data_IF_517003010482
#
_entry.id   IF_517003010482
#
_cell.length_a   1.000
_cell.length_b   1.000
_cell.length_c   1.000
_cell.angle_alpha   90.00
_cell.angle_beta   90.00
_cell.angle_gamma   90.00
#
_symmetry.space_group_name_H-M   'P 1'
#
loop_
_entity.id
_entity.type
_entity.pdbx_description
1 polymer ?
#
# COMPACT_ATOMS: atom_id res chain seq x y z
N UNK A 1 23.25 -9.49 2.22
CA UNK A 1 23.26 -8.16 2.98
C UNK A 1 23.02 -6.80 2.70
N UNK A 2 22.57 -6.60 1.44
CA UNK A 2 22.16 -5.11 1.39
C UNK A 2 20.41 -4.88 2.45
N UNK A 3 19.92 -6.17 2.72
CA UNK A 3 18.57 -5.97 3.52
C UNK A 3 19.14 -6.03 4.73
N UNK A 4 20.25 -6.34 5.30
CA UNK A 4 20.90 -6.06 6.89
C UNK A 4 20.75 -4.59 6.64
N UNK A 5 21.03 -3.77 5.58
CA UNK A 5 21.49 -2.61 6.02
C UNK A 5 19.98 -1.71 5.67
N UNK A 6 18.86 -2.24 5.00
CA UNK A 6 17.58 -1.36 4.78
C UNK A 6 16.98 -1.84 5.80
N UNK A 7 16.90 -3.06 6.79
CA UNK A 7 16.35 -3.11 7.95
C UNK A 7 16.85 -2.28 8.57
N UNK A 8 18.22 -2.26 8.87
CA UNK A 8 18.67 -1.56 10.17
C UNK A 8 17.75 0.26 9.79
N UNK A 9 17.99 1.09 8.66
CA UNK A 9 17.61 1.88 8.90
C UNK A 9 15.49 2.09 8.77
N UNK A 10 15.32 1.40 8.18
CA UNK A 10 13.71 1.01 8.34
C UNK A 10 13.34 0.77 9.52
N UNK A 11 14.02 0.67 10.38
CA UNK A 11 13.94 1.01 12.04
C UNK A 11 13.94 1.53 13.03
N UNK A 12 15.20 2.44 11.91
CA UNK A 12 14.95 4.25 12.69
C UNK A 12 14.15 5.03 12.17
N UNK A 13 13.31 4.66 11.38
CA UNK A 13 12.10 5.18 10.70
C UNK A 13 12.36 5.92 9.31
N UNK A 14 13.55 5.55 8.76
CA UNK A 14 14.03 5.19 6.86
C UNK A 14 12.96 4.70 6.37
N UNK A 15 11.93 5.53 5.43
CA UNK A 15 10.90 5.44 5.03
C UNK A 15 11.35 4.57 3.13
N UNK A 16 12.34 5.04 2.80
CA UNK A 16 13.37 3.98 1.99
C UNK A 16 13.62 2.63 2.29
N UNK A 17 14.16 2.86 3.30
CA UNK A 17 14.56 1.35 4.31
C UNK A 17 13.87 1.00 4.22
N UNK A 18 12.07 1.27 4.96
CA UNK A 18 10.95 0.15 4.86
C UNK A 18 10.51 -0.35 4.19
N UNK A 19 10.57 0.57 2.96
CA UNK A 19 9.67 -0.06 1.25
C UNK A 19 11.19 -1.19 1.04
N UNK A 20 12.12 -0.78 0.69
CA UNK A 20 13.18 -1.72 0.54
C UNK A 20 13.40 -3.33 1.26
N UNK A 21 12.91 -2.71 2.40
CA UNK A 21 12.24 -3.87 3.37
C UNK A 21 11.59 -5.22 2.47
N UNK A 22 10.92 -3.97 2.42
CA UNK A 22 9.08 -5.03 2.39
C UNK A 22 9.42 -5.62 0.55
N UNK A 23 10.36 -5.00 -0.02
CA UNK A 23 10.48 -5.37 -1.47
C UNK A 23 11.54 -6.75 -1.16
N UNK A 24 12.43 -6.84 -0.17
CA UNK A 24 13.28 -7.89 0.34
C UNK A 24 12.59 -8.78 0.35
N UNK A 25 11.32 -8.78 0.99
CA UNK A 25 10.47 -10.09 1.72
C UNK A 25 9.94 -10.58 0.43
N UNK A 26 9.27 -9.80 0.12
CA UNK A 26 8.06 -10.02 -1.47
C UNK A 26 8.80 -10.44 -1.92
N UNK A 27 10.31 -10.69 -2.94
CA UNK A 27 11.04 -11.13 -3.68
C UNK A 27 11.47 -12.12 -3.18
N UNK A 28 12.48 -12.22 -1.88
CA UNK A 28 12.78 -13.44 -1.60
C UNK A 28 14.60 -13.08 -1.47
N UNK A 29 14.74 -11.54 -1.89
CA UNK A 29 16.11 -10.96 -1.77
C UNK A 29 17.12 -10.98 -0.52
N UNK A 30 18.18 -11.82 -0.38
CA UNK A 30 18.55 -11.36 0.42
C UNK A 30 17.83 -12.31 2.12
N UNK A 31 16.88 -12.41 2.26
CA UNK A 31 15.79 -12.61 2.93
C UNK A 31 15.00 -13.94 2.36
N UNK A 32 14.21 -14.83 3.32
CA UNK A 32 13.14 -15.77 3.11
C UNK A 32 12.03 -14.76 2.33
N UNK A 33 11.29 -15.06 1.47
CA UNK A 33 10.55 -14.66 0.67
C UNK A 33 8.89 -15.14 1.86
N UNK A 34 8.32 -13.98 2.45
CA UNK A 34 7.50 -13.62 3.21
C UNK A 34 6.65 -12.98 2.86
N UNK A 35 5.41 -12.95 2.11
CA UNK A 35 4.62 -12.23 1.73
C UNK A 35 3.80 -11.24 3.03
N UNK A 36 3.14 -12.25 3.74
CA UNK A 36 2.94 -11.63 4.96
C UNK A 36 3.75 -10.31 5.62
N UNK A 37 5.05 -10.56 6.07
CA UNK A 37 5.64 -9.38 6.46
C UNK A 37 6.03 -8.58 5.36
N UNK A 38 5.80 -8.74 4.28
CA UNK A 38 6.35 -7.69 3.13
C UNK A 38 5.08 -6.61 3.03
N UNK A 39 3.98 -6.77 3.07
CA UNK A 39 2.96 -6.35 3.33
C UNK A 39 2.74 -5.32 4.60
N UNK A 40 3.40 -5.93 5.76
CA UNK A 40 3.60 -5.20 7.10
C UNK A 40 4.61 -3.83 6.96
N UNK A 41 5.67 -4.30 5.59
CA UNK A 41 6.71 -3.26 5.54
C UNK A 41 5.86 -2.24 4.47
N UNK A 42 5.33 -2.23 3.77
CA UNK A 42 4.77 -1.88 2.45
C UNK A 42 3.72 -1.05 3.28
N UNK A 43 2.88 -1.14 4.05
CA UNK A 43 1.85 -0.51 4.40
C UNK A 43 2.58 0.26 5.66
N UNK A 44 3.55 0.21 6.45
CA UNK A 44 4.50 1.27 7.13
C UNK A 44 4.95 2.19 5.86
N UNK A 45 5.54 1.65 5.21
CA UNK A 45 6.17 2.79 4.13
C UNK A 45 4.94 3.62 3.43
N UNK A 46 4.02 2.78 3.21
CA UNK A 46 2.65 3.60 2.30
C UNK A 46 1.93 4.85 3.68
N UNK A 47 2.11 4.45 4.70
CA UNK A 47 1.27 5.06 5.65
C UNK A 47 2.49 6.54 5.79
N UNK A 48 3.91 6.46 5.67
CA UNK A 48 4.68 7.30 5.55
C UNK A 48 5.17 8.27 4.36
N UNK A 49 4.30 7.99 3.17
CA UNK A 49 4.16 8.76 2.29
C UNK A 49 4.97 8.28 0.87
N UNK A 50 5.49 6.70 1.05
CA UNK A 50 5.99 6.49 -0.14
C UNK A 50 5.22 5.97 -1.40
N UNK A 51 5.62 6.75 -2.28
CA UNK A 51 4.40 6.48 -3.51
C UNK A 51 3.89 5.11 -3.61
N UNK A 52 5.58 4.40 -3.95
CA UNK A 52 5.50 2.84 -4.62
C UNK A 52 5.00 1.80 -3.64
N UNK A 53 4.98 2.11 -2.44
CA UNK A 53 4.19 1.29 -1.23
C UNK A 53 2.88 1.04 -1.33
N UNK A 54 2.67 2.60 -1.84
CA UNK A 54 1.19 2.84 -1.74
C UNK A 54 0.77 2.22 -3.11
N UNK A 55 1.46 1.93 -3.59
CA UNK A 55 0.97 1.19 -5.39
C UNK A 55 1.26 0.02 -4.48
N UNK A 56 2.03 -0.71 -4.46
CA UNK A 56 2.07 -2.16 -3.83
C UNK A 56 1.26 -2.50 -2.54
N UNK A 57 1.18 -1.64 -2.04
CA UNK A 57 0.01 -2.06 -0.85
C UNK A 57 -1.07 -2.54 -1.63
N UNK A 58 -1.71 -1.19 -2.36
CA UNK A 58 -3.03 -1.54 -3.19
C UNK A 58 -2.81 -2.72 -3.82
N UNK A 59 -1.74 -3.27 -4.42
CA UNK A 59 -1.86 -4.26 -5.63
C UNK A 59 -1.88 -5.57 -4.27
N UNK A 60 -1.21 -5.74 -3.09
CA UNK A 60 -1.62 -6.71 -2.50
C UNK A 60 -2.98 -7.21 -2.01
N UNK A 61 -3.76 -5.99 -1.90
CA UNK A 61 -5.31 -6.37 -1.82
C UNK A 61 -5.94 -7.05 -2.62
N UNK A 62 -5.54 -6.32 -3.98
CA UNK A 62 -6.04 -6.61 -5.29
C UNK A 62 -6.15 -8.30 -5.40
N UNK A 63 -4.92 -8.09 -5.32
CA UNK A 63 -4.63 -10.29 -5.45
C UNK A 63 -5.13 -10.33 -4.02
N UNK A 64 -5.19 -10.40 -2.90
CA UNK A 64 -4.67 -11.17 -2.13
C UNK A 64 -3.60 -11.76 -1.48
N UNK A 65 -2.44 -10.78 -2.19
CA UNK A 65 -1.05 -11.64 -1.69
C UNK A 65 -0.60 -11.18 -0.12
N UNK A 66 -0.20 -12.08 0.34
CA UNK A 66 0.42 -11.56 2.01
C UNK A 66 -1.08 -11.42 2.95
N UNK A 67 -2.20 -10.95 2.43
CA UNK A 67 -3.32 -10.53 3.07
C UNK A 67 -4.24 -10.88 2.39
N UNK A 68 -5.78 -10.98 3.19
CA UNK A 68 -6.91 -11.20 2.35
C UNK A 68 -7.63 -10.19 1.35
N UNK A 69 -7.93 -10.91 0.33
CA UNK A 69 -8.39 -10.07 -0.89
C UNK A 69 -9.42 -8.64 -0.15
N UNK A 70 -9.27 -8.00 -0.71
CA UNK A 70 -10.08 -6.68 -0.24
C UNK A 70 -9.88 -6.01 -1.27
N UNK A 71 -10.95 -5.53 -2.62
CA UNK A 71 -10.96 -4.19 -3.25
C UNK A 71 -10.90 -3.12 -3.13
N UNK A 72 -12.04 -2.99 -2.32
CA UNK A 72 -12.51 -1.44 -1.30
C UNK A 72 -11.32 -1.11 -0.64
N UNK A 73 -10.52 -1.95 -0.43
CA UNK A 73 -8.93 -1.21 0.74
C UNK A 73 -8.07 -0.76 -0.25
N UNK A 74 -8.25 -1.47 -1.46
CA UNK A 74 -6.93 -1.42 -2.30
C UNK A 74 -7.48 -0.46 -3.56
N UNK A 75 -8.90 0.27 -3.73
CA UNK A 75 -9.84 1.20 -4.37
C UNK A 75 -8.80 2.53 -3.17
N UNK A 76 -9.24 2.08 -1.88
CA UNK A 76 -8.56 3.64 -0.82
C UNK A 76 -7.25 3.92 -1.60
N UNK A 77 -6.23 2.89 -1.64
CA UNK A 77 -5.25 3.07 -1.15
C UNK A 77 -4.84 4.04 -2.47
N UNK A 78 -5.20 3.14 -3.59
CA UNK A 78 -5.04 3.90 -5.45
C UNK A 78 -5.77 4.91 -5.32
N UNK A 79 -6.75 5.41 -4.71
CA UNK A 79 -7.61 6.82 -4.66
C UNK A 79 -6.70 7.81 -3.86
N UNK A 80 -5.70 7.26 -2.81
CA UNK A 80 -4.65 8.17 -1.91
C UNK A 80 -3.81 8.38 -2.71
N UNK A 81 -3.45 7.75 -3.61
CA UNK A 81 -2.23 7.40 -4.91
C UNK A 81 -2.30 8.58 -5.98
N UNK A 82 -3.56 8.29 -6.06
CA UNK A 82 -4.37 9.37 -7.28
C UNK A 82 -4.09 11.15 -6.97
N UNK A 83 -4.46 11.37 -5.59
CA UNK A 83 -3.96 12.67 -5.54
C UNK A 83 -2.25 12.75 -5.60
N UNK A 84 -1.38 12.16 -5.30
CA UNK A 84 -0.18 12.72 -6.03
C UNK A 84 0.55 12.18 -7.23
N UNK A 85 -0.13 10.81 -8.05
CA UNK A 85 0.22 10.58 -9.25
C UNK A 85 -0.72 10.86 -10.61
N UNK A 86 -1.78 11.54 -9.89
CA UNK A 86 -2.52 12.33 -10.61
C UNK A 86 -3.19 10.88 -12.23
N UNK A 87 -3.49 11.29 -13.16
CA UNK A 87 -4.29 10.69 -13.85
C UNK A 87 -3.21 8.94 -14.25
N UNK A 88 -2.12 8.94 -14.36
CA UNK A 88 -1.73 7.68 -14.08
C UNK A 88 -2.23 6.56 -13.80
N UNK A 89 -2.92 6.86 -12.32
CA UNK A 89 -4.01 5.91 -12.05
C UNK A 89 -5.16 5.75 -11.89
N UNK A 90 -5.98 6.44 -13.13
CA UNK A 90 -7.12 6.48 -13.35
C UNK A 90 -7.28 5.28 -14.05
N UNK A 91 -6.76 4.68 -14.67
CA UNK A 91 -7.30 3.34 -15.65
C UNK A 91 -7.39 2.39 -14.50
N UNK A 92 -6.50 2.03 -13.36
CA UNK A 92 -6.49 1.07 -12.74
C UNK A 92 -7.08 1.29 -11.52
N UNK A 93 -8.06 2.72 -11.19
CA UNK A 93 -9.03 2.87 -10.72
C UNK A 93 -10.17 2.53 -11.08
N UNK A 94 -10.40 2.71 -12.49
CA UNK A 94 -11.48 1.93 -13.50
C UNK A 94 -12.00 1.04 -13.59
N UNK A 95 -11.23 0.29 -13.31
CA UNK A 95 -11.00 -1.06 -13.45
C UNK A 95 -11.24 -1.75 -12.37
N UNK A 96 -10.53 -1.38 -11.29
CA UNK A 96 -10.97 -1.83 -10.22
C UNK A 96 -12.54 -1.30 -9.39
N UNK A 97 -13.15 -0.12 -9.91
CA UNK A 97 -14.18 0.41 -9.49
C UNK A 97 -15.18 -0.39 -9.62
N UNK A 98 -15.12 -0.82 -11.48
CA UNK A 98 -15.78 -2.09 -11.89
C UNK A 98 -16.67 -2.92 -11.19
N UNK A 99 -15.65 -3.31 -9.85
CA UNK A 99 -15.35 -4.62 -9.53
C UNK A 99 -16.67 -4.49 -7.96
N UNK A 100 -16.71 -3.05 -7.80
CA UNK A 100 -16.95 -2.49 -6.63
C UNK A 100 -18.75 -2.19 -7.02
N UNK A 101 -19.52 -2.50 -5.93
CA UNK A 101 -20.83 -1.84 -5.98
C UNK A 101 -20.69 -0.12 -5.57
N UNK A 102 -21.61 0.81 -6.34
CA UNK A 102 -21.73 1.80 -5.74
C UNK A 102 -21.76 2.56 -4.75
N UNK A 103 -22.10 1.61 -3.61
CA UNK A 103 -21.84 2.15 -1.64
C UNK A 103 -19.85 1.76 -1.67
N UNK A 104 -19.83 0.52 -2.29
CA UNK A 104 -18.63 0.45 -1.76
C UNK A 104 -17.75 1.43 -1.93
N UNK A 105 -18.08 1.72 -3.66
CA UNK A 105 -17.23 2.52 -3.83
C UNK A 105 -16.73 3.91 -3.47
N UNK A 106 -18.15 4.43 -3.06
CA UNK A 106 -18.48 5.99 -2.35
C UNK A 106 -17.72 6.21 -0.58
N UNK A 107 -18.12 4.30 0.07
CA UNK A 107 -17.15 4.65 1.11
C UNK A 107 -15.85 4.21 0.78
N UNK A 108 -15.02 4.00 -0.23
CA UNK A 108 -13.83 4.44 -0.18
C UNK A 108 -12.90 5.24 -0.18
N UNK A 109 -13.91 6.20 -1.53
CA UNK A 109 -13.96 7.47 -1.32
C UNK A 109 -14.09 8.62 -0.17
N UNK A 110 -14.85 8.55 0.77
CA UNK A 110 -15.07 8.79 1.73
C UNK A 110 -13.65 8.83 2.81
N UNK A 111 -13.05 7.13 2.79
CA UNK A 111 -11.90 6.55 3.17
C UNK A 111 -11.17 7.77 3.00
N UNK A 112 -10.61 7.57 2.07
CA UNK A 112 -9.52 7.81 1.15
C UNK A 112 -9.37 9.00 1.38
N UNK A 113 -10.58 10.13 1.24
CA UNK A 113 -10.79 11.19 1.24
C UNK A 113 -10.31 11.58 3.32
N UNK A 114 -11.14 11.20 3.89
CA UNK A 114 -10.33 10.97 5.61
C UNK A 114 -9.07 10.95 5.68
N UNK A 115 -8.16 10.06 5.33
CA UNK A 115 -6.95 9.93 5.65
C UNK A 115 -5.85 11.22 4.35
N UNK A 116 -6.29 11.34 3.13
CA UNK A 116 -5.87 12.90 2.69
C UNK A 116 -5.76 14.00 4.00
N UNK A 117 -6.91 14.23 4.70
CA UNK A 117 -7.39 15.67 5.34
C UNK A 117 -6.65 15.28 6.86
N UNK A 118 -6.86 14.02 7.24
CA UNK A 118 -6.61 13.48 8.68
C UNK A 118 -5.06 12.88 8.70
N UNK A 119 -4.85 12.40 8.08
CA UNK A 119 -3.28 11.40 8.16
C UNK A 119 -3.32 9.92 7.47
N UNK A 120 -2.08 10.01 7.05
CA UNK A 120 -2.24 8.31 6.35
C UNK A 120 -2.58 7.27 7.36
N UNK A 121 -2.15 8.09 8.32
CA UNK A 121 -2.22 6.42 9.67
C UNK A 121 -3.58 6.37 9.80
N UNK A 122 -4.71 7.16 9.61
CA UNK A 122 -5.94 6.68 10.04
C UNK A 122 -6.55 5.79 8.79
N UNK A 123 -5.78 5.39 7.90
CA UNK A 123 -6.05 4.43 6.92
C UNK A 123 -5.93 2.95 7.37
N UNK A 124 -5.47 3.05 8.23
CA UNK A 124 -5.30 1.55 9.16
C UNK A 124 -6.54 0.74 9.60
N UNK A 125 -7.55 0.73 8.92
CA UNK A 125 -8.49 0.40 9.86
C UNK A 125 -9.45 -0.66 9.68
N UNK A 126 -8.80 -1.72 8.98
CA UNK A 126 -8.83 -3.69 8.98
C UNK A 126 -8.77 -4.14 10.37
#
# INVERSE_FOLDING_TARGET
EAHKWFKRAAEVGDVEGQYNVAVSFDTGDGVSKNAVTAVKWFRLAAINGHLDAQYNLGLKYALGDGVAQNLQTAFVWWTILRASEGESMQRNLEILGKKLTFIQRKTAEKIAKRCLTQGLSTCTYE
#
